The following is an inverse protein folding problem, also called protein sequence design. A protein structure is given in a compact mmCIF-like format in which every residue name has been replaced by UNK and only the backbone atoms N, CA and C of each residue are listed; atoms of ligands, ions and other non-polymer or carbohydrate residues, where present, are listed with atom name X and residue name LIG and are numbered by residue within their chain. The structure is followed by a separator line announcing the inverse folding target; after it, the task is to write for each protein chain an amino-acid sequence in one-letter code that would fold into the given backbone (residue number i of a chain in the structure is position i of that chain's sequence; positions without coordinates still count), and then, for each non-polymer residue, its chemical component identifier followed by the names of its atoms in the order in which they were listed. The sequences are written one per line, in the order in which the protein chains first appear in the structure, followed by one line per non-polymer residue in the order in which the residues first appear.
data_IF_496841407983
#
_entry.id   IF_496841407983
#
_cell.length_a   1.000
_cell.length_b   1.000
_cell.length_c   1.000
_cell.angle_alpha   90.00
_cell.angle_beta   90.00
_cell.angle_gamma   90.00
#
_symmetry.space_group_name_H-M   'P 1'
#
loop_
_entity.id
_entity.type
_entity.pdbx_description
1 polymer ?
#
# COMPACT_ATOMS: atom_id res chain seq x y z
N UNK A 1 -33.36 -24.23 16.95
CA UNK A 1 -33.48 -23.88 15.74
C UNK A 1 -32.95 -23.22 15.29
N UNK A 2 -32.09 -23.63 13.76
CA UNK A 2 -31.16 -22.65 13.25
C UNK A 2 -31.44 -21.19 12.95
N UNK A 3 -30.58 -20.50 13.77
CA UNK A 3 -31.24 -19.08 12.84
C UNK A 3 -30.91 -18.46 11.38
N UNK A 4 -31.86 -17.38 11.38
CA UNK A 4 -32.40 -17.48 9.78
C UNK A 4 -31.25 -16.69 9.33
N UNK A 5 -30.16 -16.70 9.27
CA UNK A 5 -28.89 -15.73 8.90
C UNK A 5 -28.25 -16.96 8.51
N UNK A 6 -28.18 -17.96 8.84
CA UNK A 6 -27.47 -19.45 8.49
C UNK A 6 -28.16 -20.15 7.51
N UNK A 7 -29.42 -19.34 6.66
CA UNK A 7 -30.07 -20.15 5.60
C UNK A 7 -29.73 -19.49 4.53
N UNK A 8 -29.54 -20.07 3.30
CA UNK A 8 -28.75 -19.61 2.36
C UNK A 8 -29.69 -19.00 1.78
N UNK A 9 -30.90 -19.49 1.91
CA UNK A 9 -32.06 -18.15 1.10
C UNK A 9 -32.15 -16.95 1.40
N UNK A 10 -31.97 -16.85 2.47
CA UNK A 10 -31.53 -15.35 2.72
C UNK A 10 -30.39 -14.72 2.32
N UNK A 11 -29.38 -14.89 2.24
CA UNK A 11 -28.54 -14.24 1.37
C UNK A 11 -28.84 -14.36 0.03
N UNK A 12 -29.56 -15.40 -0.93
CA UNK A 12 -29.59 -15.33 -1.85
C UNK A 12 -30.89 -14.27 -2.86
N UNK A 13 -31.32 -13.88 -1.27
CA UNK A 13 -32.59 -12.98 -1.52
C UNK A 13 -32.09 -11.38 -1.85
N UNK A 14 -30.49 -11.19 -1.25
CA UNK A 14 -29.76 -9.82 -0.81
C UNK A 14 -29.58 -9.77 -2.40
N UNK A 15 -29.06 -10.75 -3.27
CA UNK A 15 -28.58 -10.93 -4.90
C UNK A 15 -29.49 -9.68 -5.23
N UNK A 16 -29.17 -8.83 -6.15
CA UNK A 16 -29.86 -8.78 -7.15
C UNK A 16 -30.75 -9.57 -8.40
N UNK A 17 -31.65 -9.21 -8.91
CA UNK A 17 -32.47 -10.34 -9.88
C UNK A 17 -31.56 -10.55 -11.13
N UNK A 18 -30.49 -9.36 -11.67
CA UNK A 18 -29.89 -9.68 -12.88
C UNK A 18 -28.70 -10.64 -12.27
N UNK A 19 -27.75 -10.95 -11.29
CA UNK A 19 -27.27 -11.35 -10.67
C UNK A 19 -27.37 -12.94 -9.55
N UNK A 20 -28.72 -13.29 -10.07
CA UNK A 20 -29.49 -14.61 -9.85
C UNK A 20 -28.94 -15.17 -10.91
N UNK A 21 -28.29 -16.68 -10.80
CA UNK A 21 -28.27 -17.68 -11.85
C UNK A 21 -29.72 -18.25 -11.73
N UNK A 22 -30.02 -18.32 -13.07
CA UNK A 22 -31.27 -18.73 -13.49
C UNK A 22 -30.45 -20.30 -13.64
N UNK A 23 -31.11 -21.00 -12.78
CA UNK A 23 -30.57 -22.39 -12.70
C UNK A 23 -31.67 -23.06 -13.70
N UNK A 24 -31.37 -22.70 -15.20
CA UNK A 24 -32.06 -24.20 -15.90
C UNK A 24 -31.38 -25.17 -15.80
N UNK A 25 -32.04 -26.38 -15.33
CA UNK A 25 -31.45 -27.44 -16.00
C UNK A 25 -31.04 -28.28 -17.11
N UNK A 26 -30.92 -27.97 -18.07
CA UNK A 26 -30.22 -27.65 -19.21
C UNK A 26 -28.86 -27.28 -19.46
N UNK A 27 -27.88 -27.92 -18.90
CA UNK A 27 -26.38 -27.81 -18.89
C UNK A 27 -25.35 -26.85 -19.35
N UNK A 28 -24.70 -26.29 -18.56
CA UNK A 28 -23.97 -25.07 -18.34
C UNK A 28 -22.56 -25.60 -19.29
N UNK A 29 -22.56 -25.61 -20.91
CA UNK A 29 -21.52 -25.72 -22.07
C UNK A 29 -20.40 -25.06 -21.34
N UNK A 30 -19.42 -26.19 -20.73
CA UNK A 30 -18.19 -25.46 -20.39
C UNK A 30 -17.53 -24.56 -21.06
N UNK A 31 -17.69 -23.09 -20.26
CA UNK A 31 -16.80 -22.36 -21.27
C UNK A 31 -15.36 -22.69 -21.81
N UNK A 32 -14.96 -23.35 -22.40
CA UNK A 32 -13.39 -23.54 -22.82
C UNK A 32 -12.65 -21.94 -22.52
N UNK A 33 -11.36 -21.73 -21.76
CA UNK A 33 -11.21 -21.42 -21.06
C UNK A 33 -9.89 -20.67 -21.87
N UNK A 34 -10.40 -19.99 -22.99
CA UNK A 34 -9.46 -19.38 -24.19
C UNK A 34 -8.31 -18.71 -23.07
N UNK A 35 -6.75 -18.77 -23.43
CA UNK A 35 -6.13 -18.18 -23.03
C UNK A 35 -5.72 -17.09 -22.87
N UNK A 36 -6.24 -16.41 -24.15
CA UNK A 36 -6.16 -15.17 -24.36
C UNK A 36 -7.15 -14.15 -23.04
N UNK A 37 -8.39 -14.83 -22.84
CA UNK A 37 -9.44 -13.74 -22.10
C UNK A 37 -8.62 -13.47 -20.44
N UNK A 38 -7.50 -13.87 -19.89
CA UNK A 38 -6.61 -13.61 -18.88
C UNK A 38 -5.37 -12.36 -19.50
N UNK A 39 -5.24 -12.62 -20.66
CA UNK A 39 -4.38 -11.59 -21.26
C UNK A 39 -5.16 -10.46 -21.49
N UNK A 40 -6.87 -10.02 -21.86
CA UNK A 40 -7.69 -9.46 -22.78
C UNK A 40 -7.99 -8.65 -21.06
N UNK A 41 -8.18 -9.49 -20.03
CA UNK A 41 -9.15 -8.97 -18.67
C UNK A 41 -7.98 -8.00 -17.68
N UNK A 42 -6.62 -8.52 -17.76
CA UNK A 42 -5.11 -7.88 -17.89
C UNK A 42 -5.11 -7.05 -18.42
N UNK A 43 -4.87 -6.56 -19.32
CA UNK A 43 -4.60 -5.48 -20.27
C UNK A 43 -5.57 -4.79 -20.04
N UNK A 44 -6.97 -4.66 -20.29
CA UNK A 44 -8.28 -3.82 -19.90
C UNK A 44 -8.32 -3.30 -18.22
N UNK A 45 -8.08 -4.38 -17.15
CA UNK A 45 -7.28 -3.66 -15.90
C UNK A 45 -6.57 -2.94 -16.02
N UNK A 46 -5.09 -3.27 -16.37
CA UNK A 46 -3.97 -2.20 -16.35
C UNK A 46 -4.40 -1.34 -16.86
N UNK A 47 -5.03 -1.12 -17.69
CA UNK A 47 -5.44 -0.15 -19.38
C UNK A 47 -6.47 0.79 -18.72
N UNK A 48 -7.50 0.57 -17.86
CA UNK A 48 -8.76 0.99 -17.64
C UNK A 48 -8.40 2.30 -16.59
N UNK A 49 -7.45 2.25 -16.20
CA UNK A 49 -6.95 3.47 -15.28
C UNK A 49 -6.34 4.77 -16.31
N UNK A 50 -5.39 3.95 -17.16
CA UNK A 50 -4.94 5.45 -18.12
C UNK A 50 -5.82 6.17 -18.65
N UNK A 51 -6.96 6.31 -18.86
CA UNK A 51 -7.94 7.75 -18.74
C UNK A 51 -7.86 8.64 -18.12
N UNK A 52 -7.99 8.18 -16.62
CA UNK A 52 -8.22 8.87 -15.73
C UNK A 52 -6.65 9.48 -15.61
N UNK A 53 -5.53 8.57 -15.17
CA UNK A 53 -4.33 9.65 -15.59
C UNK A 53 -4.09 10.99 -16.20
N UNK A 54 -5.09 10.48 -17.91
CA UNK A 54 -4.28 11.63 -19.08
C UNK A 54 -5.16 12.93 -18.31
N UNK A 55 -6.58 12.87 -17.97
CA UNK A 55 -7.33 14.05 -17.26
C UNK A 55 -6.36 14.41 -16.31
N UNK A 56 -6.06 13.65 -15.14
CA UNK A 56 -5.66 14.29 -14.09
C UNK A 56 -4.30 15.28 -14.64
N UNK A 57 -3.25 14.27 -15.46
CA UNK A 57 -2.07 15.26 -16.06
C UNK A 57 -2.17 16.52 -16.37
N UNK A 58 -3.63 16.65 -16.94
CA UNK A 58 -3.63 18.01 -18.17
C UNK A 58 -3.93 18.59 -16.65
N UNK A 59 -4.80 18.88 -15.88
CA UNK A 59 -5.12 19.60 -14.79
C UNK A 59 -4.02 20.17 -13.72
N UNK A 60 -3.09 19.12 -13.38
CA UNK A 60 -1.65 19.06 -12.83
C UNK A 60 -0.98 20.66 -13.71
N UNK A 61 -0.76 19.81 -14.86
CA UNK A 61 -0.16 21.13 -15.65
C UNK A 61 -0.04 22.58 -15.87
N UNK A 62 -1.70 22.89 -15.60
CA UNK A 62 -2.09 23.99 -16.03
C UNK A 62 -2.09 24.45 -14.47
N UNK A 63 -2.12 23.77 -13.24
CA UNK A 63 -2.01 24.31 -11.73
C UNK A 63 -0.67 24.93 -11.92
N UNK A 64 0.37 23.27 -12.03
CA UNK A 64 1.82 23.96 -12.12
C UNK A 64 1.81 25.05 -12.64
N UNK A 65 1.74 25.05 -13.99
CA UNK A 65 2.36 26.44 -14.71
C UNK A 65 1.79 28.23 -13.64
N UNK A 66 0.61 28.26 -13.57
CA UNK A 66 0.33 29.13 -12.06
C UNK A 66 0.61 29.53 -11.10
N UNK A 67 1.24 28.19 -10.86
CA UNK A 67 2.04 28.39 -9.59
C UNK A 67 3.32 28.76 -9.76
N UNK A 68 4.47 28.18 -10.68
CA UNK A 68 5.28 28.44 -11.36
C UNK A 68 5.46 30.20 -12.00
N UNK A 69 4.05 31.12 -12.15
CA UNK A 69 4.06 32.32 -12.49
C UNK A 69 3.85 33.08 -11.12
N UNK A 70 3.31 32.54 -10.05
CA UNK A 70 3.36 33.13 -8.87
C UNK A 70 4.42 32.73 -7.82
N UNK A 71 4.84 31.77 -7.88
CA UNK A 71 6.79 31.83 -7.36
C UNK A 71 7.59 32.85 -7.76
N UNK A 72 7.39 32.64 -8.91
CA UNK A 72 8.16 33.73 -9.57
C UNK A 72 7.85 35.20 -9.37
N UNK A 73 6.71 35.71 -9.02
CA UNK A 73 6.38 36.68 -8.68
C UNK A 73 6.93 37.44 -7.21
N UNK A 74 6.56 35.87 -6.30
CA UNK A 74 7.64 36.00 -4.70
C UNK A 74 8.72 36.18 -4.69
N UNK A 75 9.48 35.19 -5.29
CA UNK A 75 10.74 35.42 -5.73
C UNK A 75 11.59 37.11 -5.92
N UNK A 76 10.76 37.20 -7.06
CA UNK A 76 11.05 38.92 -7.48
C UNK A 76 10.37 39.71 -6.46
N UNK A 77 9.70 39.70 -5.62
CA UNK A 77 9.60 40.47 -4.71
C UNK A 77 10.95 40.54 -3.69
N UNK A 78 10.75 39.56 -2.94
CA UNK A 78 11.64 38.76 -1.91
C UNK A 78 13.39 39.43 -2.70
N UNK A 79 13.85 39.54 -3.36
CA UNK A 79 14.81 40.30 -4.32
C UNK A 79 15.20 41.02 -4.37
N UNK A 80 13.56 42.12 -4.52
CA UNK A 80 14.04 43.69 -4.52
C UNK A 80 14.17 44.06 -3.02
N UNK A 81 12.83 43.45 -2.14
CA UNK A 81 13.10 44.10 -0.48
C UNK A 81 14.74 43.71 0.51
N UNK A 82 15.58 41.92 -0.38
CA UNK A 82 16.44 42.26 -0.05
C UNK A 82 17.46 43.05 -0.73
N UNK A 83 17.11 43.94 -1.50
CA UNK A 83 18.45 44.53 -2.14
C UNK A 83 18.04 45.97 -1.32
N UNK A 84 16.58 46.79 -1.19
CA UNK A 84 16.75 47.49 -0.07
C UNK A 84 15.56 48.74 -0.51
N UNK A 85 15.25 48.46 -1.95
CA UNK A 85 14.39 48.75 -2.75
C UNK A 85 12.95 48.86 -1.91
N UNK A 86 12.42 50.07 -1.89
CA UNK A 86 11.17 50.46 -1.39
C UNK A 86 10.14 49.83 -3.06
N UNK A 87 9.50 48.50 -2.40
CA UNK A 87 8.88 47.72 -3.26
C UNK A 87 7.21 47.89 -2.68
N UNK A 88 6.36 48.06 -3.29
CA UNK A 88 4.92 47.91 -2.89
C UNK A 88 4.54 46.64 -3.01
N UNK A 89 4.66 45.75 -1.85
CA UNK A 89 4.71 44.60 -1.86
C UNK A 89 2.85 44.18 -2.20
N UNK A 90 2.09 45.26 -1.42
CA UNK A 90 0.62 45.29 -1.57
C UNK A 90 -0.09 45.26 -3.42
N UNK A 91 1.26 46.26 -3.94
CA UNK A 91 0.27 45.80 -5.46
C UNK A 91 0.90 45.19 -6.24
N UNK A 92 2.12 44.51 -5.59
CA UNK A 92 2.81 43.23 -6.39
C UNK A 92 2.09 42.22 -6.16
N UNK A 93 1.75 41.71 -5.22
CA UNK A 93 1.01 40.46 -4.69
C UNK A 93 -0.63 40.81 -5.00
N UNK A 94 -0.73 42.00 -5.57
CA UNK A 94 -2.66 41.96 -5.86
C UNK A 94 -3.25 42.04 -4.21
N UNK A 95 -2.41 42.08 -3.55
CA UNK A 95 -4.01 42.77 -2.29
C UNK A 95 -4.88 44.09 -2.71
N UNK A 96 -5.80 43.81 -2.29
CA UNK A 96 -7.16 44.66 -2.89
C UNK A 96 -7.65 44.37 -4.26
N UNK A 97 -7.49 43.48 -5.42
CA UNK A 97 -7.46 42.88 -5.83
C UNK A 97 -8.58 41.17 -5.40
N UNK A 98 -9.93 41.47 -5.70
CA UNK A 98 -10.78 40.43 -5.03
C UNK A 98 -10.69 38.87 -6.24
N UNK A 99 -10.13 39.19 -7.60
CA UNK A 99 -9.98 37.66 -8.38
C UNK A 99 -8.36 37.52 -8.45
N UNK A 100 -6.80 38.26 -7.54
CA UNK A 100 -6.13 37.94 -7.16
C UNK A 100 -6.12 37.23 -6.23
N UNK A 101 -6.76 37.74 -4.80
CA UNK A 101 -7.35 37.18 -4.06
C UNK A 101 -8.07 35.61 -3.56
N UNK A 102 -8.75 35.50 -4.61
CA UNK A 102 -9.63 34.59 -4.95
C UNK A 102 -8.91 33.51 -5.25
N UNK A 103 -8.02 33.50 -6.01
CA UNK A 103 -6.44 32.84 -6.81
C UNK A 103 -5.78 32.53 -5.14
N UNK A 104 -4.99 33.16 -4.79
CA UNK A 104 -4.02 32.75 -4.03
C UNK A 104 -4.90 32.00 -2.65
N UNK A 105 -6.22 32.53 -2.25
CA UNK A 105 -7.40 31.53 -1.32
C UNK A 105 -7.11 30.39 -1.77
N UNK A 106 -7.70 29.97 -3.45
CA UNK A 106 -7.65 28.71 -3.71
C UNK A 106 -6.63 27.85 -3.54
N UNK A 107 -4.94 28.35 -4.13
CA UNK A 107 -4.16 27.83 -3.88
C UNK A 107 -3.71 27.70 -2.41
N UNK A 108 -3.98 28.57 -1.08
CA UNK A 108 -3.63 27.91 0.26
C UNK A 108 -4.68 26.97 0.67
N UNK A 109 -5.89 27.45 0.30
CA UNK A 109 -6.93 26.04 0.62
C UNK A 109 -6.28 24.69 0.42
N UNK A 110 -6.31 24.36 -1.24
CA UNK A 110 -5.26 23.41 -1.81
C UNK A 110 -4.19 22.62 -1.09
N UNK A 111 -3.48 23.95 -0.46
CA UNK A 111 -1.97 23.42 0.35
C UNK A 111 -2.56 22.66 1.59
N UNK A 112 -3.35 23.34 2.17
CA UNK A 112 -3.87 23.03 3.54
C UNK A 112 -4.77 21.56 3.42
N UNK A 113 -5.67 20.92 2.54
CA UNK A 113 -6.11 20.18 1.89
C UNK A 113 -4.86 18.75 1.87
N UNK A 114 -3.72 19.22 0.79
CA UNK A 114 -2.67 18.57 0.47
C UNK A 114 -1.93 17.91 1.79
N UNK A 115 -1.84 19.24 2.54
CA UNK A 115 -0.82 18.86 3.96
C UNK A 115 -1.57 17.61 5.14
N UNK A 116 -3.07 17.91 5.02
CA UNK A 116 -3.74 17.42 5.69
C UNK A 116 -3.68 15.33 5.02
N UNK A 117 -3.97 15.35 3.77
CA UNK A 117 -3.84 14.23 3.25
C UNK A 117 -2.41 13.44 3.46
N UNK A 118 -1.50 14.33 3.88
CA UNK A 118 0.36 14.23 3.67
C UNK A 118 0.18 13.84 5.06
N UNK A 119 0.06 14.41 5.98
CA UNK A 119 -0.27 13.73 7.42
C UNK A 119 -0.89 12.53 8.11
N UNK A 120 -1.98 12.18 7.42
CA UNK A 120 -2.44 11.16 6.90
C UNK A 120 -1.67 9.99 6.88
N UNK A 121 -1.35 10.02 5.40
CA UNK A 121 -0.31 9.20 5.13
C UNK A 121 0.94 9.05 5.77
N UNK A 122 1.81 9.72 6.48
CA UNK A 122 2.79 9.95 7.06
C UNK A 122 2.28 9.37 8.25
N UNK A 123 1.28 9.63 9.09
CA UNK A 123 0.73 8.94 10.04
C UNK A 123 0.49 7.48 9.95
N UNK A 124 -0.27 6.97 8.92
CA UNK A 124 -0.56 5.75 8.43
C UNK A 124 1.04 5.00 8.16
N UNK A 125 1.99 5.76 7.47
CA UNK A 125 3.41 4.93 7.25
C UNK A 125 4.16 4.67 8.85
N UNK A 126 4.23 5.53 9.78
CA UNK A 126 4.78 5.39 10.79
C UNK A 126 4.46 4.44 11.87
N UNK A 127 2.78 3.89 11.66
CA UNK A 127 2.13 3.11 12.12
C UNK A 127 2.85 1.68 11.74
N UNK A 128 2.75 2.14 10.50
CA UNK A 128 3.21 0.33 9.54
C UNK A 128 4.82 0.18 10.46
N UNK A 129 5.73 0.91 10.26
CA UNK A 129 6.97 1.02 10.79
C UNK A 129 6.87 0.49 12.06
N UNK A 130 6.45 0.96 12.98
CA UNK A 130 6.31 0.94 13.99
C UNK A 130 5.79 -0.80 14.63
N UNK A 131 4.49 -1.11 13.43
CA UNK A 131 3.87 -2.75 13.58
C UNK A 131 5.37 -3.61 13.02
N UNK A 132 6.23 -3.08 12.14
CA UNK A 132 7.24 -4.17 11.40
C UNK A 132 8.04 -4.24 12.23
N UNK A 133 8.41 -3.16 13.35
CA UNK A 133 9.55 -2.81 14.20
C UNK A 133 9.09 -3.91 15.62
N UNK A 134 7.47 -3.97 15.90
CA UNK A 134 7.44 -4.20 16.76
C UNK A 134 7.12 -6.19 16.69
N UNK A 135 6.86 -6.22 15.41
CA UNK A 135 6.86 -7.42 14.55
C UNK A 135 8.42 -8.64 14.68
N UNK A 136 9.50 -7.37 14.09
CA UNK A 136 11.09 -7.68 14.22
C UNK A 136 11.31 -8.14 15.94
N UNK A 137 11.01 -7.23 16.58
CA UNK A 137 11.68 -7.51 18.20
C UNK A 137 10.67 -8.78 19.07
N UNK A 138 9.14 -9.05 18.32
CA UNK A 138 8.89 -9.98 18.78
C UNK A 138 9.78 -11.58 18.63
N UNK A 139 9.94 -11.17 16.91
CA UNK A 139 11.02 -12.47 16.46
C UNK A 139 12.14 -12.45 16.94
N UNK A 140 12.75 -11.53 17.46
CA UNK A 140 14.17 -12.01 17.83
C UNK A 140 13.97 -12.37 19.06
N UNK A 141 12.92 -11.90 20.09
CA UNK A 141 12.87 -12.35 21.72
C UNK A 141 12.20 -14.05 21.69
N UNK A 142 11.49 -14.29 20.36
CA UNK A 142 10.93 -15.45 19.95
C UNK A 142 11.90 -16.18 19.93
N UNK A 143 13.24 -16.24 19.02
CA UNK A 143 14.62 -16.37 18.33
C UNK A 143 15.58 -16.39 20.00
N UNK A 144 15.66 -15.54 21.02
CA UNK A 144 16.21 -16.09 21.83
C UNK A 144 15.89 -16.41 23.24
N UNK A 145 14.35 -17.24 23.41
CA UNK A 145 13.89 -17.90 24.06
C UNK A 145 13.37 -19.39 23.56
N UNK A 146 14.16 -19.77 22.75
CA UNK A 146 14.78 -21.31 22.18
C UNK A 146 15.89 -21.57 23.34
N UNK A 147 15.47 -22.89 23.88
CA UNK A 147 16.34 -23.19 24.93
C UNK A 147 17.62 -23.71 24.70
N UNK A 148 18.98 -23.35 24.65
CA UNK A 148 20.36 -23.91 23.90
C UNK A 148 20.08 -25.27 24.27
N UNK A 149 19.60 -26.30 23.06
CA UNK A 149 20.19 -27.82 22.85
C UNK A 149 21.32 -27.93 23.52
N UNK A 150 21.19 -28.84 24.52
CA UNK A 150 22.80 -28.74 25.18
C UNK A 150 23.18 -29.92 24.20
N UNK A 151 24.22 -29.42 23.55
CA UNK A 151 25.44 -30.33 22.74
C UNK A 151 25.73 -31.29 23.08
N UNK A 152 25.87 -31.81 24.55
CA UNK A 152 26.73 -32.24 25.02
C UNK A 152 26.24 -34.19 24.91
N UNK A 153 24.86 -34.07 25.52
CA UNK A 153 24.67 -35.60 25.22
C UNK A 153 24.48 -36.13 24.05
N UNK A 154 24.27 -36.03 22.96
CA UNK A 154 24.06 -36.51 21.73
C UNK A 154 25.75 -37.02 21.37
N UNK A 155 26.90 -37.10 21.96
CA UNK A 155 27.84 -37.96 21.51
C UNK A 155 28.32 -38.97 22.34
N UNK A 156 27.89 -39.20 23.64
CA UNK A 156 28.10 -40.11 24.14
C UNK A 156 27.02 -41.71 24.06
N UNK A 157 25.71 -41.10 23.44
CA UNK A 157 24.72 -41.80 23.01
C UNK A 157 25.07 -42.79 21.36
N UNK A 158 25.38 -41.93 21.02
CA UNK A 158 26.03 -42.24 19.47
C UNK A 158 27.49 -42.84 20.14
N UNK A 159 28.64 -43.15 20.11
CA UNK A 159 29.79 -43.78 21.03
C UNK A 159 29.12 -45.34 21.03
N UNK A 160 28.22 -45.40 22.43
CA UNK A 160 27.37 -46.65 22.79
C UNK A 160 26.94 -47.52 22.20
N UNK A 161 26.33 -46.69 20.75
CA UNK A 161 25.38 -47.44 19.81
C UNK A 161 26.75 -48.32 18.89
N UNK A 162 27.55 -47.68 18.82
CA UNK A 162 28.56 -48.33 17.57
C UNK A 162 29.15 -49.29 18.00
N UNK A 163 29.45 -49.22 19.60
CA UNK A 163 30.80 -50.05 19.95
C UNK A 163 30.16 -51.54 20.12
N UNK A 164 28.77 -51.17 20.81
CA UNK A 164 28.38 -52.35 20.63
C UNK A 164 27.95 -53.07 19.07
N UNK A 165 28.13 -52.67 18.48
CA UNK A 165 27.69 -53.61 16.98
C UNK A 165 28.71 -54.29 16.78
N UNK A 166 30.59 -54.27 16.65
CA UNK A 166 31.43 -54.31 16.89
C UNK A 166 31.57 -55.34 17.87
N UNK A 167 30.94 -55.70 18.50
CA UNK A 167 31.24 -56.94 19.83
C UNK A 167 30.35 -57.50 20.75
N UNK A 168 29.40 -58.13 19.05
CA UNK A 168 28.63 -59.50 19.38
C UNK A 168 29.35 -60.87 18.87
N UNK A 169 29.59 -61.61 20.59
CA UNK A 169 30.59 -62.85 20.33
C UNK A 169 32.13 -63.14 19.28
N UNK A 170 32.71 -61.95 19.84
CA UNK A 170 33.99 -62.01 20.05
C UNK A 170 34.97 -62.68 19.01
N UNK A 171 34.28 -62.29 17.74
CA UNK A 171 35.38 -62.24 16.55
C UNK A 171 35.54 -60.93 15.82
N UNK A 172 36.79 -60.55 15.71
CA UNK A 172 36.68 -59.08 15.27
C UNK A 172 37.41 -59.92 13.25
N UNK A 173 36.42 -59.24 12.63
CA UNK A 173 37.67 -59.48 11.01
C UNK A 173 38.51 -58.25 10.53
N UNK A 174 39.53 -58.71 10.04
CA UNK A 174 40.49 -57.40 9.76
C UNK A 174 39.77 -57.16 8.21
#
# INVERSE_FOLDING_TARGET
SLPRIAQPSFWTSLVPKPFRSVSNPSQPKRREWNPATPFIILSLLVGSQAIQIIWLKREHLHFMRKAEAKIGVLREVVERVQRGEDVDVEGVLGTGVEESEREWGGVLKEIEEEELLFQSKQRRQAMRKAAEAEEAKQRAEAQSKVPTPVKEDIQEKMQDGKDKVETFKGARFY
#
